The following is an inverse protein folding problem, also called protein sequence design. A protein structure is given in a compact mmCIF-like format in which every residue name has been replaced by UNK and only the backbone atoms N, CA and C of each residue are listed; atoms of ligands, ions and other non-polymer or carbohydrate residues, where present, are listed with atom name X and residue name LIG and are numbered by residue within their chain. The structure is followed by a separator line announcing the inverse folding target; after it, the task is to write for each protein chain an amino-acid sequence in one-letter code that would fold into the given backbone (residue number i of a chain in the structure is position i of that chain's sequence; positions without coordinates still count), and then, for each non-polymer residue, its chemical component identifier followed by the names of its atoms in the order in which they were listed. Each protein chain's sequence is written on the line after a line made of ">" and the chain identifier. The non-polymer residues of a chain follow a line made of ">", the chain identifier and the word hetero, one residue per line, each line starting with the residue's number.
data_IF_282691898453
#
_entry.id   IF_282691898453
#
_cell.length_a   1.000
_cell.length_b   1.000
_cell.length_c   1.000
_cell.angle_alpha   90.00
_cell.angle_beta   90.00
_cell.angle_gamma   90.00
#
_symmetry.space_group_name_H-M   'P 1'
#
loop_
_entity.id
_entity.type
_entity.pdbx_description
1 polymer ?
#
# COMPACT_ATOMS: atom_id res chain seq x y z
N UNK A 1 -2.40 25.78 23.60
CA UNK A 1 -2.14 25.09 22.21
C UNK A 1 -2.10 27.07 21.31
N UNK A 2 -1.58 26.89 20.24
CA UNK A 2 -1.70 28.08 19.15
C UNK A 2 -2.63 27.64 18.20
N UNK A 3 -3.62 27.82 18.10
CA UNK A 3 -4.80 27.48 17.20
C UNK A 3 -4.34 28.26 15.87
N UNK A 4 -4.72 27.79 15.13
CA UNK A 4 -4.42 28.03 13.21
C UNK A 4 -4.81 29.49 12.71
N UNK A 5 -5.70 30.35 13.47
CA UNK A 5 -6.07 31.72 13.43
C UNK A 5 -4.64 32.38 14.07
N UNK A 6 -3.93 32.12 15.16
CA UNK A 6 -3.21 32.49 15.67
C UNK A 6 -2.07 32.91 14.62
N UNK A 7 -1.35 34.34 15.03
CA UNK A 7 -0.52 34.62 14.60
C UNK A 7 1.47 34.77 14.87
N UNK A 8 2.15 34.60 14.50
CA UNK A 8 3.43 34.25 14.66
C UNK A 8 4.18 35.62 13.91
N UNK A 9 5.18 36.66 14.33
CA UNK A 9 5.59 37.14 14.20
C UNK A 9 6.91 36.71 13.66
N UNK A 10 7.30 36.98 12.38
CA UNK A 10 8.72 36.93 11.48
C UNK A 10 9.35 37.77 10.75
N UNK A 11 10.82 37.98 10.98
CA UNK A 11 12.14 38.72 10.30
C UNK A 11 12.01 38.53 9.03
N UNK A 12 11.12 39.19 7.39
CA UNK A 12 11.30 38.81 6.64
C UNK A 12 12.37 39.60 5.73
N UNK A 13 13.92 38.78 5.70
CA UNK A 13 15.21 39.56 5.32
C UNK A 13 15.05 39.72 3.92
N UNK A 14 13.99 39.37 3.28
CA UNK A 14 13.85 40.14 1.81
C UNK A 14 13.49 41.37 1.93
N UNK A 15 12.58 41.35 2.70
CA UNK A 15 11.79 42.96 3.21
C UNK A 15 12.46 43.90 4.34
N UNK A 16 13.40 43.10 5.04
CA UNK A 16 14.16 43.92 6.25
C UNK A 16 13.07 44.37 6.98
N UNK A 17 11.96 43.59 7.04
CA UNK A 17 10.92 43.93 7.74
C UNK A 17 10.00 42.84 8.65
N UNK A 18 9.19 43.07 9.81
CA UNK A 18 8.81 42.36 10.41
C UNK A 18 7.20 42.10 9.92
N UNK A 19 7.50 40.95 9.93
CA UNK A 19 5.39 40.53 9.49
C UNK A 19 5.33 39.19 10.10
N UNK A 20 3.67 39.34 10.27
CA UNK A 20 2.64 38.31 10.47
C UNK A 20 2.49 37.38 9.54
N UNK A 21 2.41 36.38 9.78
CA UNK A 21 2.42 35.05 9.73
C UNK A 21 1.26 34.46 10.30
N UNK A 22 0.15 33.49 9.91
CA UNK A 22 -0.48 32.58 10.75
C UNK A 22 0.15 31.57 10.72
N UNK A 23 -0.40 30.47 11.68
CA UNK A 23 0.28 29.57 12.21
C UNK A 23 -0.06 28.53 11.19
N UNK A 24 -0.93 28.39 10.59
CA UNK A 24 -1.25 27.76 9.27
C UNK A 24 -0.32 28.01 7.93
N UNK A 25 -0.07 29.23 7.80
CA UNK A 25 0.71 29.55 7.25
C UNK A 25 1.86 28.85 7.11
N UNK A 26 2.27 28.99 8.14
CA UNK A 26 4.04 28.98 8.65
C UNK A 26 3.95 27.26 9.31
N UNK A 27 3.11 26.45 9.09
CA UNK A 27 3.06 25.07 8.92
C UNK A 27 3.00 24.44 7.68
N UNK A 28 1.93 25.20 7.00
CA UNK A 28 1.80 24.91 5.59
C UNK A 28 3.15 24.33 4.81
N UNK A 29 4.12 24.96 4.98
CA UNK A 29 5.68 24.39 4.40
C UNK A 29 6.51 23.30 4.81
N UNK A 30 6.32 23.45 6.13
CA UNK A 30 7.03 22.30 7.52
C UNK A 30 6.08 20.93 7.18
N UNK A 31 6.63 19.94 6.63
CA UNK A 31 5.85 18.74 6.25
C UNK A 31 4.56 18.51 5.61
N UNK A 32 3.92 17.74 4.63
CA UNK A 32 3.15 17.15 4.27
C UNK A 32 2.44 16.18 5.57
N UNK A 33 0.84 15.79 5.18
CA UNK A 33 0.43 14.41 5.91
C UNK A 33 1.13 13.34 4.77
N UNK A 34 1.07 12.19 5.41
CA UNK A 34 1.54 11.05 4.68
C UNK A 34 -0.10 10.27 3.54
N UNK A 35 -0.80 11.18 3.30
CA UNK A 35 -2.12 10.94 2.81
C UNK A 35 -1.99 11.22 1.71
N UNK A 36 -2.59 10.39 0.75
CA UNK A 36 -3.56 9.58 1.06
C UNK A 36 -2.57 7.88 1.85
N UNK A 37 -3.82 7.76 3.06
CA UNK A 37 -2.78 6.15 3.03
C UNK A 37 -4.04 5.38 3.07
N UNK A 38 -3.57 4.05 2.82
CA UNK A 38 -5.08 3.09 2.90
C UNK A 38 -3.76 1.77 3.67
N UNK A 39 -5.28 0.95 4.58
CA UNK A 39 -4.88 -0.66 4.54
C UNK A 39 -5.51 -1.61 4.45
N UNK A 40 -5.71 -2.17 3.43
CA UNK A 40 -6.79 -3.43 3.34
C UNK A 40 -6.36 -4.93 3.89
N UNK A 41 -7.70 -5.60 4.09
CA UNK A 41 -6.65 -7.14 4.32
C UNK A 41 -7.47 -8.03 4.07
N UNK A 42 -7.80 -9.07 3.44
CA UNK A 42 -8.17 -10.23 2.46
C UNK A 42 -9.12 -11.01 3.35
N UNK A 43 -10.18 -10.69 3.93
CA UNK A 43 -11.18 -11.26 4.73
C UNK A 43 -12.26 -12.04 3.69
N UNK A 44 -11.93 -12.29 2.67
CA UNK A 44 -13.16 -13.68 1.54
C UNK A 44 -11.97 -14.47 0.89
N UNK A 45 -12.11 -16.08 1.41
CA UNK A 45 -11.65 -16.85 0.14
C UNK A 45 -11.67 -16.33 -1.31
N UNK A 46 -10.27 -17.30 -1.72
CA UNK A 46 -10.01 -17.02 -3.01
C UNK A 46 -9.06 -18.18 -3.02
N UNK A 47 -9.39 -18.99 -4.25
CA UNK A 47 -8.69 -19.63 -5.24
C UNK A 47 -7.75 -19.26 -6.14
N UNK A 48 -6.70 -20.04 -5.99
CA UNK A 48 -5.56 -19.63 -6.92
C UNK A 48 -4.85 -20.26 -7.69
N UNK A 49 -5.29 -20.46 -9.39
CA UNK A 49 -4.59 -21.41 -9.86
C UNK A 49 -3.14 -21.90 -10.10
N UNK A 50 -2.46 -22.61 -10.21
CA UNK A 50 -1.24 -22.69 -10.60
C UNK A 50 -0.14 -21.73 -11.66
N UNK A 51 0.93 -21.60 -11.74
CA UNK A 51 1.34 -20.61 -12.60
C UNK A 51 1.00 -19.41 -13.16
N UNK A 52 -0.14 -19.19 -12.95
CA UNK A 52 -0.78 -17.89 -13.35
C UNK A 52 -0.86 -16.84 -12.13
N UNK A 53 -0.37 -15.02 -12.72
CA UNK A 53 -0.17 -14.66 -11.82
C UNK A 53 -2.09 -14.09 -11.94
N UNK A 54 -2.85 -14.01 -10.61
CA UNK A 54 -3.97 -13.69 -10.03
C UNK A 54 -4.08 -12.63 -9.21
N UNK A 55 -4.66 -11.57 -9.63
CA UNK A 55 -5.63 -10.54 -8.60
C UNK A 55 -6.18 -10.92 -7.28
N UNK A 56 -5.62 -10.57 -6.26
CA UNK A 56 -5.84 -10.54 -5.52
C UNK A 56 -7.50 -9.78 -4.81
N UNK A 57 -8.42 -10.37 -4.81
CA UNK A 57 -9.61 -9.85 -3.91
C UNK A 57 -10.39 -9.78 -3.04
N UNK A 58 -11.48 -9.46 -2.81
CA UNK A 58 -11.81 -9.48 -1.67
C UNK A 58 -11.02 -8.91 -0.01
N UNK A 59 -11.00 -7.74 -0.58
CA UNK A 59 -10.13 -7.26 0.40
C UNK A 59 -11.22 -6.23 1.04
N UNK A 60 -10.98 -5.86 2.82
CA UNK A 60 -12.10 -5.07 3.80
C UNK A 60 -10.60 -4.04 4.16
N UNK A 61 -11.17 -2.80 3.49
CA UNK A 61 -10.42 -1.76 4.41
C UNK A 61 -10.48 -1.54 5.40
N UNK A 62 -9.45 -1.23 6.34
CA UNK A 62 -9.02 -1.45 7.50
C UNK A 62 -9.13 0.33 8.09
N UNK A 63 -8.05 0.96 6.97
CA UNK A 63 -8.23 2.17 7.25
C UNK A 63 -7.91 2.81 5.71
N UNK A 64 -8.39 3.47 5.27
CA UNK A 64 -8.90 5.05 3.92
C UNK A 64 -8.78 6.09 3.99
N UNK A 65 -7.71 6.94 4.36
CA UNK A 65 -8.27 8.01 4.75
C UNK A 65 -8.29 9.08 3.53
N UNK A 66 -8.65 8.48 2.48
CA UNK A 66 -9.20 9.84 1.26
C UNK A 66 -10.52 8.87 0.19
N UNK A 67 -10.56 7.59 0.44
CA UNK A 67 -11.69 6.67 -0.33
C UNK A 67 -10.83 6.50 -1.45
N UNK A 68 -9.68 6.10 -1.12
CA UNK A 68 -8.63 5.65 -2.34
C UNK A 68 -8.19 4.30 -2.68
N UNK A 69 -9.22 3.54 -1.82
CA UNK A 69 -8.97 1.91 -2.25
C UNK A 69 -10.32 1.45 -2.10
N UNK A 70 -10.78 0.85 -3.13
CA UNK A 70 -11.98 0.27 -4.34
C UNK A 70 -11.78 -0.82 -4.93
N UNK A 71 -12.72 -1.49 -4.86
CA UNK A 71 -12.92 -2.85 -5.95
C UNK A 71 -11.61 -3.44 -6.02
N UNK A 72 -10.84 -3.77 -4.72
CA UNK A 72 -9.30 -4.42 -4.53
C UNK A 72 -8.16 -3.63 -5.53
N UNK A 73 -8.33 -2.38 -5.57
CA UNK A 73 -7.24 -1.39 -5.83
C UNK A 73 -7.06 -0.06 -5.48
N UNK A 74 -5.66 0.33 -5.03
CA UNK A 74 -5.54 1.38 -4.59
C UNK A 74 -5.86 2.80 -6.19
N UNK A 75 -6.12 3.87 -5.73
CA UNK A 75 -6.02 5.16 -6.84
C UNK A 75 -6.16 6.32 -6.22
N UNK A 76 -4.48 6.36 -5.81
CA UNK A 76 -3.82 7.82 -5.29
C UNK A 76 -4.72 9.00 -5.36
N UNK A 77 -5.20 9.34 -6.27
CA UNK A 77 -6.00 10.90 -7.00
C UNK A 77 -4.93 11.80 -6.65
N UNK A 78 -3.62 11.87 -6.12
CA UNK A 78 -2.74 13.31 -5.40
C UNK A 78 -1.28 12.68 -6.31
N UNK A 79 -0.93 13.23 -7.14
CA UNK A 79 0.94 12.46 -8.08
C UNK A 79 1.60 12.92 -6.38
N UNK A 80 2.47 12.11 -6.46
CA UNK A 80 3.73 11.82 -5.25
C UNK A 80 4.56 10.42 -5.30
N UNK A 81 5.02 10.55 -4.61
CA UNK A 81 5.75 9.26 -4.33
C UNK A 81 5.26 8.32 -3.01
N UNK A 82 4.92 7.38 -3.03
CA UNK A 82 4.42 6.21 -2.45
C UNK A 82 4.99 5.03 -2.82
N UNK A 83 5.29 4.47 -1.00
CA UNK A 83 5.32 3.70 -0.33
C UNK A 83 4.25 2.50 -0.46
N UNK A 84 4.62 0.83 -1.16
CA UNK A 84 3.54 0.61 -1.51
C UNK A 84 4.36 -1.02 -1.11
N UNK A 85 3.24 -1.75 -0.28
CA UNK A 85 3.64 -2.87 0.24
C UNK A 85 2.31 -3.97 0.33
N UNK A 86 2.62 -5.42 -0.19
CA UNK A 86 1.61 -6.46 -0.62
C UNK A 86 2.11 -7.48 -0.05
N UNK A 87 1.46 -8.23 1.34
CA UNK A 87 2.28 -10.05 1.68
C UNK A 87 0.53 -10.80 1.32
N UNK A 88 1.75 -11.60 0.90
CA UNK A 88 0.56 -12.72 0.78
C UNK A 88 0.76 -14.07 1.81
N UNK A 89 -0.37 -15.00 2.26
CA UNK A 89 -0.03 -16.18 2.67
C UNK A 89 -1.06 -17.08 1.96
N UNK A 90 -0.39 -18.85 1.69
CA UNK A 90 -1.12 -19.51 1.33
C UNK A 90 -1.56 -20.57 2.47
N UNK A 91 -2.50 -21.14 1.66
CA UNK A 91 -2.57 -22.55 2.80
C UNK A 91 -2.34 -23.71 2.76
N UNK A 92 -1.28 -24.09 3.57
CA UNK A 92 -0.83 -25.69 3.46
C UNK A 92 0.01 -26.12 1.66
N UNK A 93 1.13 -24.78 1.43
CA UNK A 93 1.49 -25.45 0.04
C UNK A 93 2.23 -27.02 0.01
N UNK A 94 2.48 -27.41 -0.90
CA UNK A 94 3.33 -28.70 -1.10
C UNK A 94 4.39 -28.24 -1.26
N UNK A 95 5.20 -29.87 -1.07
CA UNK A 95 6.82 -28.92 -1.30
C UNK A 95 7.40 -28.52 -2.08
N UNK A 96 8.45 -27.84 -2.32
CA UNK A 96 8.83 -27.12 -3.46
C UNK A 96 8.05 -26.10 -4.35
N UNK A 97 6.66 -25.58 -3.61
CA UNK A 97 6.51 -25.02 -4.10
C UNK A 97 6.50 -23.18 -3.75
N UNK A 98 6.89 -22.35 -5.09
CA UNK A 98 6.91 -20.82 -4.83
C UNK A 98 5.50 -19.92 -4.77
N UNK A 99 5.84 -19.73 -4.06
CA UNK A 99 4.85 -17.93 -3.73
C UNK A 99 5.46 -16.78 -3.82
N UNK A 100 4.96 -16.18 -4.97
CA UNK A 100 5.29 -14.69 -5.58
C UNK A 100 3.96 -13.51 -5.19
N UNK A 101 4.48 -12.56 -4.26
CA UNK A 101 3.66 -11.17 -3.80
C UNK A 101 4.06 -10.64 -5.10
N UNK A 102 3.26 -9.72 -5.62
CA UNK A 102 3.34 -9.21 -6.86
C UNK A 102 2.54 -7.67 -7.14
N UNK A 103 2.99 -6.32 -7.03
CA UNK A 103 2.39 -5.39 -7.17
C UNK A 103 2.76 -4.82 -8.26
N UNK A 104 1.32 -4.83 -9.16
CA UNK A 104 1.25 -4.17 -10.67
C UNK A 104 0.23 -2.30 -10.33
N UNK A 105 1.20 -1.82 -11.33
CA UNK A 105 0.79 -0.51 -11.30
C UNK A 105 0.21 -0.28 -13.05
N UNK A 106 -1.16 0.40 -13.43
CA UNK A 106 -1.88 0.28 -14.57
C UNK A 106 -1.86 -0.98 -15.57
N UNK A 107 -1.70 -2.35 -14.97
CA UNK A 107 -1.81 -3.53 -15.29
C UNK A 107 -0.34 -3.80 -15.69
N UNK A 108 0.57 -3.26 -15.30
CA UNK A 108 1.69 -4.07 -15.36
C UNK A 108 2.71 -4.11 -14.04
N UNK A 109 3.39 -5.04 -14.15
CA UNK A 109 4.44 -5.70 -13.19
C UNK A 109 5.50 -4.75 -12.67
N UNK A 110 5.11 -3.84 -11.34
CA UNK A 110 6.11 -3.31 -11.28
C UNK A 110 6.90 -3.41 -9.74
N UNK A 111 6.82 -4.41 -9.04
CA UNK A 111 7.25 -5.17 -7.84
C UNK A 111 6.60 -6.50 -7.88
N UNK A 112 7.77 -7.70 -7.37
CA UNK A 112 7.78 -8.67 -7.09
C UNK A 112 8.48 -9.07 -6.26
N UNK A 113 8.40 -10.10 -4.87
CA UNK A 113 9.32 -11.08 -3.99
C UNK A 113 8.68 -12.46 -4.14
N UNK A 114 9.33 -13.13 -3.96
CA UNK A 114 9.25 -14.90 -4.15
C UNK A 114 10.05 -15.32 -2.73
N UNK A 115 9.37 -16.34 -2.13
CA UNK A 115 9.98 -17.50 -1.48
C UNK A 115 9.55 -18.98 -1.88
N UNK A 116 10.57 -19.95 -1.86
CA UNK A 116 9.93 -21.15 -2.12
C UNK A 116 10.04 -22.04 -0.41
N UNK A 117 8.62 -22.30 -0.75
CA UNK A 117 7.99 -22.90 0.53
C UNK A 117 8.37 -24.57 0.26
N UNK A 118 8.67 -24.95 2.06
CA UNK A 118 8.46 -26.54 2.14
C UNK A 118 7.46 -27.20 2.45
N UNK A 119 7.40 -28.42 2.39
CA UNK A 119 6.33 -29.08 2.73
C UNK A 119 5.53 -28.80 3.90
N UNK A 120 4.41 -28.19 4.35
CA UNK A 120 3.88 -28.00 5.40
C UNK A 120 3.82 -26.99 6.37
N UNK A 121 4.59 -25.83 5.62
CA UNK A 121 4.98 -24.43 6.17
C UNK A 121 4.03 -23.54 5.62
N UNK A 122 3.71 -22.94 6.68
CA UNK A 122 3.18 -21.57 6.51
C UNK A 122 3.93 -20.17 5.97
N UNK A 123 4.63 -19.43 4.93
CA UNK A 123 5.17 -17.96 4.69
C UNK A 123 4.27 -17.39 4.26
N UNK A 124 4.62 -16.11 4.59
CA UNK A 124 4.06 -15.02 3.94
C UNK A 124 5.16 -14.11 3.43
N UNK A 125 4.84 -13.65 2.12
CA UNK A 125 5.44 -13.45 1.37
C UNK A 125 5.34 -11.85 0.99
N UNK A 126 6.34 -10.71 0.66
CA UNK A 126 6.11 -9.42 1.05
C UNK A 126 6.50 -9.06 -0.02
N UNK A 127 6.18 -8.04 -1.00
CA UNK A 127 6.77 -7.13 -1.79
C UNK A 127 6.48 -6.16 -1.58
N UNK A 128 7.31 -5.23 -1.72
CA UNK A 128 7.58 -3.68 -1.48
C UNK A 128 7.94 -2.95 -2.92
N UNK A 129 7.75 -1.27 -2.78
CA UNK A 129 8.44 -0.87 -3.48
C UNK A 129 8.03 0.99 -3.33
N UNK A 130 8.58 2.05 -3.83
CA UNK A 130 8.24 3.36 -3.47
C UNK A 130 8.38 3.65 -5.09
N UNK A 131 7.14 3.98 -5.60
CA UNK A 131 6.82 4.46 -6.93
C UNK A 131 6.45 5.99 -6.89
N UNK A 132 6.66 6.48 -8.09
CA UNK A 132 6.04 8.07 -8.22
C UNK A 132 5.02 7.88 -9.31
N UNK A 133 3.61 8.04 -8.60
CA UNK A 133 2.35 8.25 -8.76
C UNK A 133 1.89 9.40 -9.19
N UNK A 134 1.43 9.62 -10.75
CA UNK A 134 0.49 10.55 -11.15
C UNK A 134 -1.13 10.13 -10.47
N UNK A 135 -1.77 11.30 -10.32
CA UNK A 135 -3.13 11.29 -10.07
C UNK A 135 -4.62 10.15 -10.76
N UNK A 136 -3.97 9.38 -12.12
CA UNK A 136 -4.56 8.81 -12.96
C UNK A 136 -3.94 7.46 -12.74
N UNK A 137 -3.23 7.23 -11.35
CA UNK A 137 -2.03 5.79 -11.78
C UNK A 137 -3.48 5.01 -10.72
N UNK A 138 -2.97 3.64 -10.78
CA UNK A 138 -3.70 2.80 -9.75
C UNK A 138 -2.96 1.31 -9.32
N UNK A 139 -2.94 1.03 -8.60
CA UNK A 139 -2.04 -0.06 -7.91
C UNK A 139 -3.01 -1.20 -7.29
N UNK A 140 -2.67 -2.78 -8.01
CA UNK A 140 -3.52 -3.75 -7.42
C UNK A 140 -2.02 -4.52 -7.29
N UNK A 141 -2.90 -5.80 -6.16
CA UNK A 141 -1.95 -6.42 -5.50
C UNK A 141 -2.30 -8.28 -6.81
N UNK A 142 -1.30 -9.21 -7.13
CA UNK A 142 -1.58 -9.90 -7.34
C UNK A 142 -0.52 -10.95 -6.78
N UNK A 143 -0.77 -12.22 -7.03
CA UNK A 143 0.01 -13.17 -6.15
C UNK A 143 -0.07 -14.41 -7.43
N UNK A 144 1.04 -14.92 -7.40
CA UNK A 144 1.42 -16.30 -8.47
C UNK A 144 1.59 -16.82 -7.21
N UNK A 145 1.76 -19.01 -7.96
CA UNK A 145 2.16 -19.87 -7.13
C UNK A 145 2.31 -20.50 -8.33
N UNK A 146 3.33 -22.26 -8.03
CA UNK A 146 3.84 -23.03 -8.92
C UNK A 146 3.35 -24.77 -8.14
N UNK A 147 2.16 -24.69 -7.57
CA UNK A 147 2.13 -25.99 -6.67
C UNK A 147 1.79 -26.98 -7.51
N UNK A 148 1.44 -27.18 -8.54
CA UNK A 148 1.02 -27.55 -9.87
C UNK A 148 -0.49 -28.25 -9.64
N UNK A 149 -1.16 -27.39 -8.81
CA UNK A 149 -2.52 -27.43 -8.25
C UNK A 149 -3.10 -25.86 -8.09
N UNK A 150 -4.18 -26.48 -7.68
CA UNK A 150 -4.81 -25.02 -6.92
C UNK A 150 -4.97 -25.08 -5.48
N UNK A 151 -4.29 -23.86 -4.77
CA UNK A 151 -4.11 -23.24 -3.42
C UNK A 151 -5.20 -22.02 -3.12
N UNK A 152 -5.79 -22.07 -1.82
CA UNK A 152 -6.16 -20.78 -1.23
C UNK A 152 -5.36 -20.12 -0.50
N UNK A 153 -6.06 -18.85 -0.75
CA UNK A 153 -5.38 -17.95 0.40
C UNK A 153 -5.36 -18.52 1.59
N UNK A 154 -4.89 -18.29 2.81
CA UNK A 154 -4.91 -18.04 4.10
C UNK A 154 -5.43 -17.25 5.11
N UNK A 155 -6.71 -16.97 4.94
CA UNK A 155 -7.66 -16.20 5.05
C UNK A 155 -7.78 -16.01 6.70
N UNK A 156 -7.77 -14.88 7.29
CA UNK A 156 -7.80 -14.34 9.20
C UNK A 156 -8.21 -13.33 9.44
N UNK A 157 -9.70 -13.67 9.94
CA UNK A 157 -10.56 -11.85 10.77
C UNK A 157 -9.08 -11.30 11.67
N UNK A 158 -8.48 -11.93 12.25
CA UNK A 158 -7.68 -11.60 12.90
C UNK A 158 -6.02 -10.97 12.52
N UNK A 159 -5.57 -12.44 12.04
CA UNK A 159 -4.34 -12.24 11.32
C UNK A 159 -4.25 -11.40 10.51
N UNK A 160 -3.64 -10.41 10.13
CA UNK A 160 -3.95 -9.78 8.66
C UNK A 160 -2.42 -10.24 7.77
N UNK A 161 -2.58 -11.68 6.76
CA UNK A 161 -1.65 -12.30 6.15
C UNK A 161 -1.61 -12.11 5.36
N UNK A 162 -2.55 -11.52 4.30
CA UNK A 162 -2.82 -11.18 3.36
C UNK A 162 -3.18 -9.60 3.39
N UNK A 163 -2.54 -9.15 2.87
CA UNK A 163 -2.41 -7.53 3.09
C UNK A 163 -2.01 -6.74 2.05
N UNK A 164 -2.63 -5.22 1.66
CA UNK A 164 -2.27 -4.67 1.00
C UNK A 164 -2.68 -3.06 1.60
N UNK A 165 -1.14 -2.58 1.44
CA UNK A 165 -0.84 -1.23 2.37
C UNK A 165 -0.48 -0.16 1.53
N UNK A 166 -0.41 0.88 1.59
CA UNK A 166 0.26 2.05 0.96
C UNK A 166 0.29 3.37 1.93
N UNK A 167 0.76 4.45 1.54
CA UNK A 167 1.25 6.05 1.69
C UNK A 167 1.78 6.96 0.88
N UNK A 168 1.47 8.08 0.84
CA UNK A 168 2.41 8.87 0.08
C UNK A 168 3.44 9.65 1.31
N UNK A 169 4.61 9.62 0.64
CA UNK A 169 5.67 9.95 1.24
C UNK A 169 6.00 11.25 1.32
N UNK A 170 5.92 12.26 2.38
CA UNK A 170 6.74 13.31 2.46
C UNK A 170 7.56 14.18 1.71
N UNK A 171 7.67 14.62 0.83
CA UNK A 171 8.31 15.42 0.11
C UNK A 171 8.71 16.74 -0.30
#
# INVERSE_FOLDING_TARGET
>A
SIADGDTILIHDASASALRKMTKANFVSGIGGTNTPFFLANVTTAQTLASGTATKVTGFADIYDTSNTFASDRFTPAVAGYYYLEGSVSLNTPNSSTYLQSQIYKNGSLIAWSIDILGSGNTALVTASIIDLADSNDYYEMYIRQNSGGNIGLNVSASAKYNRFLGYKLIT
#
